data_IF_262732078886
#
_entry.id   IF_262732078886
#
_cell.length_a   1.000
_cell.length_b   1.000
_cell.length_c   1.000
_cell.angle_alpha   90.00
_cell.angle_beta   90.00
_cell.angle_gamma   90.00
#
_symmetry.space_group_name_H-M   'P 1'
#
loop_
_entity.id
_entity.type
_entity.pdbx_description
1 polymer ?
#
# COMPACT_ATOMS: atom_id res chain seq x y z
N UNK A 1 -20.89 8.04 9.63
CA UNK A 1 -19.63 6.69 9.34
C UNK A 1 -19.05 7.11 10.96
N UNK A 2 -19.10 5.66 11.17
CA UNK A 2 -17.73 5.14 12.04
C UNK A 2 -16.07 5.02 11.44
N UNK A 3 -15.67 5.85 11.91
CA UNK A 3 -14.42 6.15 11.09
C UNK A 3 -13.47 4.74 11.62
N UNK A 4 -12.72 4.06 10.42
CA UNK A 4 -11.78 2.53 11.06
C UNK A 4 -10.53 3.45 12.02
N UNK A 5 -10.16 3.08 12.78
CA UNK A 5 -9.08 3.48 13.49
C UNK A 5 -8.01 2.96 13.06
N UNK A 6 -7.87 2.06 12.19
CA UNK A 6 -6.62 0.56 12.22
C UNK A 6 -6.39 1.03 10.67
N UNK A 7 -7.23 1.23 9.76
CA UNK A 7 -6.76 1.33 8.28
C UNK A 7 -7.02 -0.13 8.21
N UNK A 8 -8.04 -1.37 8.73
CA UNK A 8 -7.33 -2.52 8.36
C UNK A 8 -8.51 -3.45 7.79
N UNK A 9 -10.21 -2.61 8.37
CA UNK A 9 -11.28 -3.49 8.23
C UNK A 9 -11.57 -3.78 6.80
N UNK A 10 -11.47 -3.17 5.79
CA UNK A 10 -11.75 -3.21 4.17
C UNK A 10 -10.35 -4.18 3.63
N UNK A 11 -8.74 -3.65 4.23
CA UNK A 11 -7.94 -5.22 3.87
C UNK A 11 -8.22 -6.59 4.37
N UNK A 12 -8.14 -6.37 5.73
CA UNK A 12 -9.15 -7.59 6.43
C UNK A 12 -10.05 -8.54 5.48
N UNK A 13 -11.11 -7.89 4.98
CA UNK A 13 -12.42 -8.14 4.36
C UNK A 13 -11.80 -8.78 2.99
N UNK A 14 -10.88 -7.75 2.16
CA UNK A 14 -10.68 -7.97 0.71
C UNK A 14 -9.66 -9.93 0.79
N UNK A 15 -8.74 -9.39 1.72
CA UNK A 15 -8.05 -10.54 1.92
C UNK A 15 -8.59 -11.94 2.47
N UNK A 16 -9.18 -11.89 2.87
CA UNK A 16 -10.51 -13.13 3.36
C UNK A 16 -11.34 -13.35 2.57
N UNK A 17 -11.54 -12.72 1.49
CA UNK A 17 -12.37 -13.48 0.51
C UNK A 17 -11.59 -13.48 -0.83
N UNK A 18 -10.71 -13.07 -0.73
CA UNK A 18 -9.50 -13.91 -2.29
C UNK A 18 -8.71 -15.00 -1.79
N UNK A 19 -8.61 -15.19 -0.27
CA UNK A 19 -7.29 -16.27 0.14
C UNK A 19 -8.67 -17.26 0.76
N UNK A 20 -9.94 -17.16 1.14
CA UNK A 20 -10.41 -18.41 1.93
C UNK A 20 -9.94 -18.07 3.30
N UNK A 21 -8.58 -17.25 3.72
CA UNK A 21 -8.45 -17.54 5.30
C UNK A 21 -8.61 -16.26 5.84
N UNK A 22 -9.05 -16.52 7.54
CA UNK A 22 -9.25 -15.78 8.53
C UNK A 22 -8.65 -15.72 9.45
N UNK A 23 -8.16 -14.61 10.24
CA UNK A 23 -8.48 -14.72 11.79
C UNK A 23 -9.59 -15.85 12.62
N UNK A 24 -10.55 -15.52 12.18
CA UNK A 24 -11.55 -16.08 13.31
C UNK A 24 -12.09 -17.34 12.59
N UNK A 25 -12.57 -18.51 13.14
CA UNK A 25 -13.33 -19.37 12.28
C UNK A 25 -14.19 -19.05 12.02
N UNK A 26 -14.62 -19.81 10.56
CA UNK A 26 -16.08 -19.26 9.97
C UNK A 26 -16.42 -20.74 9.88
N UNK A 27 -17.67 -21.03 8.84
CA UNK A 27 -17.86 -22.40 7.97
C UNK A 27 -17.67 -21.81 6.51
N UNK A 28 -17.25 -20.35 6.13
CA UNK A 28 -16.60 -19.99 4.61
C UNK A 28 -15.16 -20.03 4.61
N UNK A 29 -14.48 -19.88 5.52
CA UNK A 29 -13.17 -19.13 5.79
C UNK A 29 -12.30 -20.33 6.43
N UNK A 30 -11.40 -20.57 6.00
CA UNK A 30 -10.51 -21.64 7.49
C UNK A 30 -9.59 -20.51 8.55
N UNK A 31 -9.29 -20.69 9.40
CA UNK A 31 -8.68 -20.06 10.65
C UNK A 31 -7.22 -20.09 10.54
N UNK A 32 -6.58 -18.87 10.78
CA UNK A 32 -5.32 -18.99 10.73
C UNK A 32 -4.59 -17.91 11.84
N UNK A 33 -4.01 -18.02 11.95
CA UNK A 33 -3.29 -17.99 13.70
C UNK A 33 -1.70 -17.42 13.66
N UNK A 34 -1.70 -16.65 14.57
CA UNK A 34 -0.55 -15.64 14.36
C UNK A 34 -0.04 -14.85 13.30
N UNK A 35 -0.59 -14.36 12.60
CA UNK A 35 -0.60 -13.45 10.91
C UNK A 35 -1.55 -12.49 11.74
N UNK A 36 -0.51 -11.60 10.69
CA UNK A 36 -1.54 -9.92 10.62
C UNK A 36 -1.46 -9.69 9.30
N UNK A 37 -2.14 -8.23 9.07
CA UNK A 37 -1.96 -7.81 8.07
C UNK A 37 -0.90 -6.96 7.41
N UNK A 38 -0.45 -6.76 6.46
CA UNK A 38 0.78 -5.86 6.09
C UNK A 38 0.51 -5.94 4.84
N UNK A 39 1.25 -4.46 4.39
CA UNK A 39 1.00 -3.83 3.05
C UNK A 39 2.24 -4.26 2.59
N UNK A 40 2.79 -4.92 1.23
CA UNK A 40 3.74 -5.23 1.00
C UNK A 40 4.74 -3.88 0.27
N UNK A 41 4.27 -3.01 -0.31
CA UNK A 41 5.12 -1.93 -1.09
C UNK A 41 4.66 -0.96 0.52
N UNK A 42 3.92 -1.10 1.34
CA UNK A 42 3.92 0.47 1.88
C UNK A 42 2.38 1.39 1.39
N UNK A 43 2.11 1.28 0.62
CA UNK A 43 1.07 2.07 -0.36
C UNK A 43 -0.05 2.15 0.33
N UNK A 44 0.06 2.69 1.74
CA UNK A 44 -1.42 2.79 2.27
C UNK A 44 -2.16 4.24 2.32
N UNK A 45 -1.70 4.82 1.57
CA UNK A 45 -2.81 6.73 1.06
C UNK A 45 -3.40 6.08 -0.37
N UNK A 46 -2.74 5.30 -0.97
CA UNK A 46 -3.12 5.37 -2.54
C UNK A 46 -4.05 4.78 -2.55
N UNK A 47 -5.34 5.17 -2.91
CA UNK A 47 -6.68 4.51 -3.79
C UNK A 47 -6.66 3.11 -4.60
N UNK A 48 -5.81 3.15 -4.93
CA UNK A 48 -5.91 2.17 -6.28
C UNK A 48 -4.91 0.84 -5.65
N UNK A 49 -3.88 0.99 -4.69
CA UNK A 49 -2.85 0.01 -4.05
C UNK A 49 -3.35 -0.38 -2.37
N UNK A 50 -4.30 0.10 -1.96
CA UNK A 50 -4.35 -0.01 -0.58
C UNK A 50 -5.33 -0.77 -0.12
N UNK A 51 -6.09 -1.30 -0.83
CA UNK A 51 -6.62 -2.84 -1.37
C UNK A 51 -6.30 -3.83 -1.98
N UNK A 52 -5.15 -3.37 -2.98
CA UNK A 52 -4.74 -4.29 -4.07
C UNK A 52 -4.26 -5.64 -3.46
N UNK A 53 -4.93 -6.30 -4.61
CA UNK A 53 -4.44 -7.77 -4.10
C UNK A 53 -2.86 -8.16 -3.85
N UNK A 54 -2.20 -7.72 -5.29
CA UNK A 54 -1.18 -7.54 -4.94
C UNK A 54 -0.01 -6.77 -3.75
N UNK A 55 -0.88 -5.74 -3.15
CA UNK A 55 -0.32 -5.42 -1.89
C UNK A 55 -0.94 -5.67 -0.13
N UNK A 56 -1.17 -6.69 -0.46
CA UNK A 56 -1.92 -6.94 1.02
C UNK A 56 -1.44 -8.42 1.15
N UNK A 57 -1.06 -8.87 2.23
CA UNK A 57 -0.63 -9.91 2.44
C UNK A 57 -1.17 -10.78 3.97
N UNK A 58 -1.31 -11.72 4.52
CA UNK A 58 -0.91 -12.49 5.62
C UNK A 58 0.23 -12.57 6.27
N UNK A 59 1.18 -11.41 7.08
CA UNK A 59 2.34 -12.01 7.14
C UNK A 59 2.29 -12.33 8.77
N UNK A 60 3.25 -13.56 8.78
CA UNK A 60 3.43 -14.21 10.08
C UNK A 60 4.26 -12.92 11.21
N UNK A 61 3.45 -12.72 12.17
CA UNK A 61 3.83 -12.05 13.14
C UNK A 61 5.06 -12.32 13.84
N UNK A 62 5.66 -13.00 13.20
CA UNK A 62 6.95 -13.67 13.91
C UNK A 62 8.18 -12.69 12.99
N UNK A 63 7.66 -12.36 11.61
CA UNK A 63 8.72 -11.66 10.95
C UNK A 63 7.95 -9.91 11.02
N UNK A 64 7.29 -9.48 12.25
CA UNK A 64 7.31 -8.34 12.37
C UNK A 64 8.47 -7.69 12.83
N UNK A 65 9.43 -8.53 13.39
CA UNK A 65 11.10 -7.73 13.78
C UNK A 65 11.57 -6.88 12.39
N UNK A 66 10.99 -7.92 11.30
CA UNK A 66 11.90 -7.49 10.28
C UNK A 66 11.30 -6.50 9.44
N UNK A 67 9.99 -6.43 9.73
CA UNK A 67 8.67 -5.30 8.76
C UNK A 67 8.34 -4.34 9.66
N UNK A 68 8.39 -4.17 10.79
CA UNK A 68 7.98 -2.99 11.81
C UNK A 68 8.57 -1.75 11.18
N UNK A 69 7.89 -0.67 11.85
CA UNK A 69 8.33 0.61 11.44
C UNK A 69 9.76 0.85 12.07
N UNK A 70 9.35 0.08 13.35
CA UNK A 70 10.74 0.22 14.06
C UNK A 70 12.38 -0.59 14.11
N UNK A 71 12.30 -1.66 12.82
CA UNK A 71 13.19 -2.60 12.55
C UNK A 71 14.21 -1.77 11.66
N UNK A 72 15.19 -1.47 12.10
CA UNK A 72 16.80 -1.19 11.44
C UNK A 72 17.78 -1.61 11.09
N UNK A 73 18.54 -1.62 10.14
CA UNK A 73 20.20 -1.84 9.33
C UNK A 73 19.70 -2.91 8.33
N UNK A 74 20.96 -3.19 7.63
CA UNK A 74 21.16 -4.02 6.95
C UNK A 74 20.33 -5.02 6.19
N UNK A 75 20.18 -6.34 7.20
CA UNK A 75 19.44 -7.55 6.99
C UNK A 75 17.75 -7.37 6.75
N UNK A 76 17.34 -6.30 7.49
CA UNK A 76 15.97 -5.39 7.20
C UNK A 76 15.78 -5.18 5.77
N UNK A 77 16.71 -4.31 5.03
CA UNK A 77 16.90 -3.31 4.06
C UNK A 77 16.79 -4.78 3.10
N UNK A 78 17.43 -5.80 3.39
CA UNK A 78 17.83 -7.19 2.42
C UNK A 78 16.79 -7.99 2.56
N UNK A 79 15.83 -8.10 4.06
CA UNK A 79 14.42 -8.76 3.47
C UNK A 79 13.71 -8.36 2.96
N UNK A 80 13.54 -6.88 3.29
CA UNK A 80 12.61 -6.06 2.37
C UNK A 80 12.70 -5.86 0.81
N UNK A 81 14.00 -6.11 0.33
CA UNK A 81 13.98 -6.13 -1.17
C UNK A 81 13.76 -7.66 -1.54
N UNK A 82 13.78 -8.77 -0.89
CA UNK A 82 13.27 -10.16 -1.19
C UNK A 82 12.06 -10.16 -1.07
N UNK A 83 11.88 -9.44 0.05
CA UNK A 83 10.20 -9.67 0.08
C UNK A 83 9.93 -9.08 -1.04
N UNK A 84 9.61 -7.99 -1.45
CA UNK A 84 9.09 -7.22 -2.78
C UNK A 84 9.25 -7.62 -3.63
N UNK A 85 10.71 -8.32 -3.73
CA UNK A 85 10.70 -8.81 -5.40
C UNK A 85 9.94 -10.08 -5.47
N UNK A 86 9.61 -10.95 -4.20
CA UNK A 86 8.66 -11.78 -4.40
C UNK A 86 7.34 -11.61 -4.76
N UNK A 87 7.12 -10.86 -3.96
CA UNK A 87 5.38 -9.70 -4.14
C UNK A 87 5.43 -9.57 -5.72
N UNK A 88 6.16 -9.02 -6.32
CA UNK A 88 6.47 -8.61 -7.16
C UNK A 88 6.54 -8.99 -8.49
N UNK A 89 7.10 -10.47 -8.53
CA UNK A 89 7.29 -11.37 -8.98
C UNK A 89 6.47 -12.55 -9.58
N UNK A 90 4.99 -12.45 -8.59
CA UNK A 90 4.32 -13.06 -8.37
C UNK A 90 2.92 -12.50 -9.26
N UNK A 91 3.14 -11.04 -8.55
CA UNK A 91 1.83 -10.37 -9.77
C UNK A 91 2.27 -8.93 -10.16
N UNK A 92 3.21 -9.66 -11.25
CA UNK A 92 3.63 -8.55 -12.03
C UNK A 92 3.06 -7.64 -13.16
N UNK A 93 2.32 -8.34 -13.67
CA UNK A 93 1.13 -7.95 -14.76
C UNK A 93 0.17 -6.63 -13.75
N UNK A 94 -0.09 -7.61 -12.28
CA UNK A 94 -1.03 -6.61 -11.93
C UNK A 94 -0.59 -5.15 -11.68
N UNK A 95 0.39 -5.16 -11.28
CA UNK A 95 1.65 -4.19 -10.53
C UNK A 95 2.38 -3.12 -11.97
N UNK A 96 2.41 -3.65 -13.20
CA UNK A 96 2.79 -3.09 -14.45
C UNK A 96 1.40 -2.51 -14.87
N UNK A 97 0.39 -2.59 -14.71
CA UNK A 97 -0.99 -2.07 -15.00
C UNK A 97 -0.96 -1.13 -14.25
N UNK A 98 -0.67 -1.20 -12.99
CA UNK A 98 -1.01 -0.48 -12.32
C UNK A 98 0.01 1.47 -12.21
N UNK A 99 1.16 0.46 -12.32
CA UNK A 99 2.05 1.66 -13.15
C UNK A 99 1.94 2.30 -14.37
N UNK A 100 1.13 1.62 -15.35
CA UNK A 100 0.83 2.15 -16.58
C UNK A 100 -0.24 3.75 -16.46
N UNK A 101 -1.15 3.17 -14.97
CA UNK A 101 -1.98 3.70 -15.03
C UNK A 101 -1.83 4.94 -14.21
N UNK A 102 -0.61 5.27 -13.41
CA UNK A 102 -0.32 6.27 -12.80
C UNK A 102 1.22 7.24 -13.12
N UNK A 103 1.58 6.50 -14.24
CA UNK A 103 2.30 6.92 -14.96
C UNK A 103 1.87 7.92 -16.32
N UNK A 104 0.66 7.56 -16.17
CA UNK A 104 -0.41 8.25 -17.83
C UNK A 104 -0.32 9.91 -18.05
N UNK A 105 0.05 10.13 -18.75
CA UNK A 105 0.40 11.88 -18.47
C UNK A 105 -1.03 12.29 -18.46
N UNK A 106 -2.05 11.87 -18.84
CA UNK A 106 -3.75 12.30 -18.09
C UNK A 106 -3.69 12.69 -17.16
N UNK A 107 -3.38 11.65 -16.18
CA UNK A 107 -3.76 11.38 -14.70
C UNK A 107 -2.73 12.34 -14.03
N UNK A 108 -1.38 12.25 -14.87
CA UNK A 108 -0.09 13.19 -14.11
C UNK A 108 -0.56 14.97 -14.54
N UNK A 109 -1.12 15.13 -15.42
CA UNK A 109 -1.74 16.34 -15.87
C UNK A 109 -2.87 16.67 -14.59
N UNK A 110 -4.23 16.31 -14.54
CA UNK A 110 -4.94 15.76 -14.05
C UNK A 110 -5.06 16.46 -11.82
N UNK A 111 -3.79 15.68 -11.72
CA UNK A 111 -2.83 15.65 -10.46
C UNK A 111 -2.04 17.32 -10.65
N UNK A 112 -1.98 17.11 -11.55
CA UNK A 112 -0.53 19.03 -11.41
C UNK A 112 -1.60 19.69 -11.43
N UNK A 113 -2.97 19.69 -12.03
CA UNK A 113 -3.76 20.79 -12.25
C UNK A 113 -5.19 21.07 -11.01
N UNK A 114 -5.04 19.97 -10.09
CA UNK A 114 -6.02 19.77 -9.37
C UNK A 114 -4.91 20.68 -7.79
N UNK A 115 -3.54 20.40 -7.98
CA UNK A 115 -2.57 20.98 -6.71
C UNK A 115 -2.55 22.45 -7.51
N UNK A 116 -2.57 22.90 -8.63
CA UNK A 116 -2.54 24.35 -8.90
C UNK A 116 -3.47 25.28 -8.81
N UNK A 117 -4.89 24.45 -8.58
CA UNK A 117 -6.16 25.24 -8.08
C UNK A 117 -6.08 25.03 -6.55
N UNK A 118 -5.66 24.12 -5.63
CA UNK A 118 -5.22 24.22 -4.37
C UNK A 118 -4.50 25.13 -3.90
N UNK A 119 -3.33 25.54 -4.52
CA UNK A 119 -2.27 26.40 -4.89
C UNK A 119 -3.20 27.64 -4.63
N UNK A 120 -3.61 28.28 -5.84
CA UNK A 120 -4.39 29.63 -6.12
C UNK A 120 -5.63 29.40 -4.98
N UNK A 121 -5.89 28.33 -4.17
CA UNK A 121 -6.70 28.85 -3.03
C UNK A 121 -6.22 29.61 -1.65
N UNK A 122 -6.48 30.44 -1.19
CA UNK A 122 -5.97 30.73 -0.31
C UNK A 122 -5.89 30.33 1.28
N UNK A 123 -7.03 29.31 1.51
CA UNK A 123 -7.87 27.97 2.21
C UNK A 123 -6.53 27.55 2.83
N UNK A 124 -5.71 27.07 2.24
CA UNK A 124 -4.41 26.08 2.73
C UNK A 124 -3.41 27.46 2.47
N UNK A 125 -2.34 26.56 3.71
CA UNK A 125 -0.61 27.24 3.46
C UNK A 125 0.14 26.82 2.31
N UNK A 126 1.23 27.50 1.81
CA UNK A 126 2.00 26.47 0.90
C UNK A 126 2.63 25.63 1.13
N UNK A 127 2.84 25.03 2.79
CA UNK A 127 3.65 24.60 3.60
C UNK A 127 2.79 22.85 3.48
N UNK A 128 1.48 23.50 3.51
CA UNK A 128 0.52 21.96 3.94
C UNK A 128 0.43 21.75 2.35
N UNK A 129 0.47 22.28 1.09
CA UNK A 129 0.15 21.63 -0.02
C UNK A 129 1.97 21.44 -0.48
N UNK A 130 2.67 21.46 0.07
CA UNK A 130 4.13 21.03 -0.10
C UNK A 130 4.08 19.87 0.24
N UNK A 131 3.74 19.26 1.69
CA UNK A 131 3.21 18.56 2.59
C UNK A 131 2.51 16.91 1.68
N UNK A 132 1.41 18.08 1.23
CA UNK A 132 0.63 16.68 0.16
C UNK A 132 1.36 16.04 -0.96
N UNK A 133 1.66 17.34 -1.78
CA UNK A 133 2.47 17.48 -3.51
C UNK A 133 3.51 16.09 -2.74
N UNK A 134 4.40 15.99 -2.04
CA UNK A 134 5.55 14.84 -1.65
C UNK A 134 4.14 13.60 -1.49
N UNK A 135 3.51 13.70 -0.46
CA UNK A 135 2.65 12.54 -0.29
C UNK A 135 1.90 12.20 -1.55
N UNK A 136 1.84 12.62 -2.30
CA UNK A 136 0.91 12.09 -3.59
C UNK A 136 1.75 11.91 -4.47
N UNK A 137 3.26 12.10 -4.98
CA UNK A 137 4.47 11.91 -5.36
C UNK A 137 4.87 10.31 -4.79
N UNK A 138 5.10 10.53 -3.63
CA UNK A 138 5.09 9.18 -2.94
C UNK A 138 4.41 8.20 -3.14
N UNK A 139 3.12 8.48 -2.81
CA UNK A 139 2.30 7.40 -3.14
C UNK A 139 1.53 6.87 -4.42
N UNK A 140 2.03 7.50 -5.36
CA UNK A 140 1.31 7.47 -6.49
C UNK A 140 2.48 7.08 -7.62
N UNK A 141 3.91 6.91 -6.87
CA UNK A 141 5.28 6.13 -7.57
C UNK A 141 4.87 5.24 -8.09
N UNK A 142 5.58 4.81 -9.69
CA UNK A 142 5.64 3.18 -9.89
C UNK A 142 6.30 2.05 -8.71
N UNK A 143 5.94 1.08 -8.84
CA UNK A 143 6.07 0.22 -7.63
C UNK A 143 7.55 -0.21 -8.91
N UNK A 144 8.51 -0.20 -8.37
CA UNK A 144 10.05 -1.08 -8.98
C UNK A 144 10.74 -1.33 -7.78
N UNK A 145 10.83 -2.59 -8.53
CA UNK A 145 11.77 -3.71 -7.35
C UNK A 145 13.68 -3.28 -8.32
N UNK A 146 14.09 -2.99 -7.03
CA UNK A 146 15.47 -3.12 -7.50
C UNK A 146 16.01 -4.82 -7.28
N UNK A 147 16.31 -5.00 -8.71
CA UNK A 147 17.41 -6.46 -8.86
C UNK A 147 18.46 -6.42 -8.73
#
# INVERSE_FOLDING_TARGET
MKKDSTNNAEPTKIIRELTGYSKTKSTKHESIRNYQISHIFGRTKNIYAFTAPWNIVYMPKMLDPFTGHEAKGDLIDEYTVLFQNQGYNKFAALIEEFNEIITNMKFLDKVEYSLSLMESDHSFSGQEIDKLRKSINDEFAPIEVNA
#
